data_IF_625005624776
#
_entry.id   IF_625005624776
#
_cell.length_a   1.000
_cell.length_b   1.000
_cell.length_c   1.000
_cell.angle_alpha   90.00
_cell.angle_beta   90.00
_cell.angle_gamma   90.00
#
_symmetry.space_group_name_H-M   'P 1'
#
loop_
_entity.id
_entity.type
_entity.pdbx_description
1 polymer ?
#
# COMPACT_ATOMS: atom_id res chain seq x y z
N UNK A 1 17.22 18.20 21.86
CA UNK A 1 16.11 18.54 21.46
C UNK A 1 16.85 19.58 19.89
N UNK A 2 17.84 19.80 19.44
CA UNK A 2 18.57 20.31 18.58
C UNK A 2 18.18 19.66 17.25
N UNK A 3 18.30 18.26 17.27
CA UNK A 3 17.81 17.39 16.23
C UNK A 3 16.35 17.14 15.57
N UNK A 4 15.57 17.85 16.46
CA UNK A 4 13.80 17.84 16.07
C UNK A 4 13.38 19.05 15.48
N UNK A 5 14.08 20.51 15.60
CA UNK A 5 14.01 21.09 15.20
C UNK A 5 14.45 21.27 13.37
N UNK A 6 15.34 20.66 13.10
CA UNK A 6 16.14 20.50 12.30
C UNK A 6 15.96 20.07 11.31
N UNK A 7 14.94 18.76 11.81
CA UNK A 7 14.17 17.79 10.67
C UNK A 7 12.88 18.94 10.39
N UNK A 8 12.19 19.33 11.25
CA UNK A 8 10.79 20.06 10.42
C UNK A 8 11.20 20.84 9.78
N UNK A 9 12.66 22.05 10.13
CA UNK A 9 12.89 22.81 8.92
C UNK A 9 13.43 22.21 7.81
N UNK A 10 13.80 21.11 7.28
CA UNK A 10 14.28 20.29 6.08
C UNK A 10 12.17 20.22 5.33
N UNK A 11 11.51 19.66 6.42
CA UNK A 11 10.24 18.73 5.97
C UNK A 11 9.68 20.54 5.39
N UNK A 12 9.11 21.17 6.28
CA UNK A 12 8.56 22.62 5.99
C UNK A 12 9.64 22.87 4.60
N UNK A 13 10.79 23.23 4.29
CA UNK A 13 11.34 23.80 3.24
C UNK A 13 10.99 23.15 1.87
N UNK A 14 10.55 21.76 1.88
CA UNK A 14 10.27 20.92 0.52
C UNK A 14 8.83 20.77 0.60
N UNK A 15 7.88 21.18 0.53
CA UNK A 15 6.49 21.30 1.10
C UNK A 15 5.99 21.35 -0.09
N UNK A 16 6.51 21.45 -1.26
CA UNK A 16 5.68 21.15 -2.38
C UNK A 16 5.80 19.52 -3.48
N UNK A 17 6.87 18.80 -2.10
CA UNK A 17 7.23 17.53 -2.57
C UNK A 17 5.54 16.73 -2.44
N UNK A 18 5.50 16.75 -1.67
CA UNK A 18 3.63 16.31 -1.08
C UNK A 18 2.60 16.61 -1.35
N UNK A 19 2.83 18.06 -2.42
CA UNK A 19 1.64 18.73 -3.55
C UNK A 19 1.73 17.56 -4.48
N UNK A 20 3.29 17.54 -5.13
CA UNK A 20 3.40 16.29 -6.75
C UNK A 20 3.41 15.55 -6.21
N UNK A 21 3.62 14.20 -5.25
CA UNK A 21 3.03 13.17 -4.73
C UNK A 21 1.64 13.37 -4.71
N UNK A 22 0.73 14.19 -4.27
CA UNK A 22 -0.25 13.94 -3.87
C UNK A 22 -0.87 13.74 -5.13
N UNK A 23 -0.52 15.36 -6.57
CA UNK A 23 -1.35 15.15 -7.53
C UNK A 23 -1.15 13.34 -8.21
N UNK A 24 0.05 13.53 -8.30
CA UNK A 24 0.51 12.16 -9.18
C UNK A 24 0.01 10.91 -8.30
N UNK A 25 -0.48 10.66 -7.09
CA UNK A 25 -1.58 9.75 -6.75
C UNK A 25 -2.85 9.73 -7.24
N UNK A 26 -3.18 11.19 -7.46
CA UNK A 26 -4.71 11.19 -7.87
C UNK A 26 -4.88 11.29 -9.42
N UNK A 27 -3.98 11.30 -9.97
CA UNK A 27 -3.44 11.44 -11.58
C UNK A 27 -3.30 9.46 -11.38
N UNK A 28 -2.91 8.61 -10.91
CA UNK A 28 -2.50 7.49 -11.29
C UNK A 28 -3.36 6.53 -10.76
N UNK A 29 -4.21 7.27 -8.82
CA UNK A 29 -5.50 6.70 -9.18
C UNK A 29 -6.98 6.95 -10.41
N UNK A 30 -6.76 7.65 -11.11
CA UNK A 30 -7.60 7.83 -12.20
C UNK A 30 -7.61 7.16 -13.23
N UNK A 31 -5.88 6.70 -13.52
CA UNK A 31 -5.94 6.02 -14.54
C UNK A 31 -5.84 4.62 -14.14
N UNK A 32 -5.80 4.26 -13.14
CA UNK A 32 -6.21 2.62 -12.90
C UNK A 32 -7.73 2.69 -12.22
N UNK A 33 -8.38 3.25 -12.27
CA UNK A 33 -9.84 3.08 -12.42
C UNK A 33 -10.20 3.58 -13.53
N UNK A 34 -9.39 3.97 -15.10
CA UNK A 34 -10.00 3.45 -16.13
C UNK A 34 -9.62 1.97 -17.26
N UNK A 35 -8.22 1.61 -16.20
CA UNK A 35 -7.48 0.61 -16.88
C UNK A 35 -7.38 -0.39 -15.61
N UNK A 36 -8.23 -1.11 -15.32
CA UNK A 36 -7.74 -1.88 -13.60
C UNK A 36 -7.28 -3.20 -14.38
N UNK A 37 -7.49 -3.80 -15.36
CA UNK A 37 -6.61 -5.06 -15.92
C UNK A 37 -5.18 -4.61 -16.37
N UNK A 38 -4.59 -3.95 -16.87
CA UNK A 38 -3.48 -2.95 -17.49
C UNK A 38 -2.67 -2.73 -15.93
N UNK A 39 -3.44 -2.05 -15.12
CA UNK A 39 -2.82 -1.74 -13.34
C UNK A 39 -2.69 -2.67 -12.63
N UNK A 40 -3.27 -4.07 -12.82
CA UNK A 40 -2.72 -5.13 -12.48
C UNK A 40 -1.62 -5.80 -13.05
N UNK A 41 -1.87 -5.96 -14.11
CA UNK A 41 -0.38 -5.99 -14.45
C UNK A 41 1.04 -5.32 -14.27
N UNK A 42 0.48 -4.30 -14.51
CA UNK A 42 2.22 -2.95 -13.83
C UNK A 42 2.28 -3.66 -12.40
N UNK A 43 1.26 -4.08 -11.35
CA UNK A 43 1.50 -4.40 -9.99
C UNK A 43 1.96 -5.96 -9.85
N UNK A 44 1.48 -6.93 -10.94
CA UNK A 44 1.99 -8.14 -11.20
C UNK A 44 3.27 -7.90 -11.27
N UNK A 45 3.81 -7.33 -12.37
CA UNK A 45 5.34 -7.26 -13.17
C UNK A 45 6.41 -6.56 -11.84
N UNK A 46 5.70 -5.31 -11.05
CA UNK A 46 6.47 -4.73 -9.37
C UNK A 46 6.49 -5.79 -8.79
N UNK A 47 5.70 -6.86 -7.98
CA UNK A 47 5.69 -7.84 -7.39
C UNK A 47 6.69 -8.88 -8.07
N UNK A 48 6.75 -9.30 -9.49
CA UNK A 48 7.60 -10.44 -10.21
C UNK A 48 9.05 -10.01 -9.69
N UNK A 49 8.80 -8.46 -10.09
CA UNK A 49 10.69 -8.38 -9.66
C UNK A 49 10.96 -7.75 -8.29
N UNK A 50 10.46 -7.80 -7.50
CA UNK A 50 10.59 -8.08 -6.02
C UNK A 50 11.16 -9.12 -5.44
N UNK A 51 10.40 -9.96 -6.01
CA UNK A 51 11.04 -11.65 -5.80
C UNK A 51 11.91 -11.79 -6.73
N UNK A 52 12.30 -11.42 -7.86
CA UNK A 52 13.38 -11.57 -8.82
C UNK A 52 14.89 -11.23 -8.19
N UNK A 53 14.73 -10.31 -7.41
CA UNK A 53 15.55 -8.77 -6.68
C UNK A 53 15.71 -9.62 -5.67
N UNK A 54 14.72 -10.49 -4.46
CA UNK A 54 15.06 -10.58 -3.26
C UNK A 54 15.53 -12.21 -3.90
N UNK A 55 15.34 -12.97 -4.29
CA UNK A 55 15.97 -14.31 -4.51
C UNK A 55 17.59 -13.87 -5.40
N UNK A 56 18.24 -13.09 -5.98
CA UNK A 56 19.29 -12.44 -6.49
C UNK A 56 20.03 -12.08 -5.35
N UNK A 57 19.59 -11.12 -4.62
CA UNK A 57 20.24 -10.71 -3.46
C UNK A 57 20.28 -12.21 -2.66
N UNK A 58 19.78 -12.75 -1.96
CA UNK A 58 19.91 -14.07 -1.42
C UNK A 58 20.71 -15.19 -1.92
N UNK A 59 21.03 -15.70 -3.32
CA UNK A 59 22.16 -16.48 -3.55
C UNK A 59 23.39 -15.01 -3.85
N UNK A 60 23.36 -13.80 -3.35
CA UNK A 60 24.51 -13.19 -3.73
C UNK A 60 25.27 -13.25 -1.98
N UNK A 61 24.30 -12.98 -1.43
CA UNK A 61 24.53 -12.71 0.31
C UNK A 61 24.47 -14.14 0.61
N UNK A 62 24.40 -15.63 0.17
CA UNK A 62 24.89 -16.81 0.52
C UNK A 62 26.23 -17.04 0.37
N UNK A 63 26.29 -16.64 -1.26
CA UNK A 63 27.71 -16.78 -1.79
C UNK A 63 29.14 -15.87 -0.89
N UNK A 64 28.71 -14.81 -0.48
CA UNK A 64 29.63 -14.22 0.76
C UNK A 64 30.00 -14.28 1.56
N UNK A 65 29.04 -15.51 2.43
CA UNK A 65 28.76 -15.93 3.94
C UNK A 65 28.86 -16.97 4.24
N UNK A 66 29.06 -18.05 3.47
CA UNK A 66 28.86 -19.66 3.26
C UNK A 66 29.47 -20.23 4.55
N UNK A 67 30.38 -19.72 4.60
CA UNK A 67 31.37 -20.12 5.96
C UNK A 67 30.51 -20.02 7.24
N UNK A 68 30.21 -19.22 7.47
CA UNK A 68 29.54 -18.54 8.76
C UNK A 68 27.55 -18.71 8.70
N UNK A 69 27.20 -19.10 7.63
CA UNK A 69 25.78 -19.90 7.41
C UNK A 69 25.65 -21.40 7.77
N UNK A 70 25.18 -21.68 9.01
CA UNK A 70 24.47 -22.84 9.55
C UNK A 70 23.20 -22.93 8.46
N UNK A 71 22.71 -23.66 7.26
CA UNK A 71 22.15 -24.20 6.85
C UNK A 71 22.46 -22.97 5.50
N UNK A 72 23.35 -22.86 5.26
CA UNK A 72 23.34 -21.73 3.62
C UNK A 72 22.92 -22.72 2.64
N UNK A 73 22.44 -24.19 2.08
CA UNK A 73 21.75 -24.56 1.45
C UNK A 73 20.76 -24.11 1.13
N UNK A 74 19.92 -24.34 2.19
CA UNK A 74 18.50 -23.64 2.34
C UNK A 74 18.18 -22.54 2.05
N UNK A 75 18.93 -21.24 2.11
CA UNK A 75 19.00 -19.89 2.11
C UNK A 75 19.44 -19.85 0.21
N UNK A 76 20.03 -20.97 -0.01
CA UNK A 76 20.88 -21.01 -1.53
C UNK A 76 19.27 -21.62 -2.36
N UNK A 77 18.61 -22.54 -1.96
CA UNK A 77 17.83 -23.02 -2.25
C UNK A 77 16.85 -22.47 -2.88
N UNK A 78 16.07 -21.71 -1.71
CA UNK A 78 14.91 -20.55 -1.48
C UNK A 78 15.41 -19.39 -2.52
N UNK A 79 16.58 -18.88 -2.83
CA UNK A 79 17.07 -17.57 -3.90
C UNK A 79 16.77 -18.35 -5.03
N UNK A 80 17.49 -19.71 -5.25
CA UNK A 80 17.42 -19.98 -6.61
C UNK A 80 15.54 -19.99 -6.92
N UNK A 81 14.81 -20.72 -6.17
CA UNK A 81 13.79 -21.19 -6.25
C UNK A 81 13.05 -19.48 -5.96
N UNK A 82 12.95 -18.49 -5.93
CA UNK A 82 12.81 -16.93 -5.64
C UNK A 82 12.75 -16.61 -7.14
N UNK A 83 14.42 -16.72 -7.60
CA UNK A 83 14.27 -16.40 -8.91
C UNK A 83 13.29 -17.00 -9.88
N UNK A 84 13.48 -18.53 -9.70
CA UNK A 84 12.33 -18.95 -11.01
C UNK A 84 11.15 -18.48 -11.09
N UNK A 85 10.57 -18.78 -9.93
CA UNK A 85 9.06 -18.25 -9.68
C UNK A 85 8.74 -16.65 -10.19
N UNK A 86 9.62 -15.74 -9.88
CA UNK A 86 9.83 -14.65 -10.73
C UNK A 86 9.82 -14.51 -11.73
N UNK A 87 11.00 -14.87 -12.79
CA UNK A 87 11.25 -15.25 -13.98
C UNK A 87 9.16 -16.09 -14.18
N UNK A 88 8.94 -16.76 -13.81
CA UNK A 88 7.68 -17.34 -14.15
C UNK A 88 6.61 -16.23 -14.38
N UNK A 89 6.30 -15.53 -13.11
CA UNK A 89 5.62 -14.73 -12.34
C UNK A 89 5.74 -13.31 -13.99
N UNK A 90 6.71 -13.08 -13.92
CA UNK A 90 6.88 -12.09 -15.32
C UNK A 90 6.21 -11.98 -16.48
N UNK A 91 6.59 -13.45 -17.24
CA UNK A 91 6.02 -13.89 -18.19
C UNK A 91 4.88 -14.41 -18.10
N UNK A 92 3.78 -15.56 -16.98
CA UNK A 92 2.92 -15.57 -16.53
C UNK A 92 1.90 -14.23 -15.83
N UNK A 93 1.65 -13.20 -16.46
CA UNK A 93 0.98 -12.34 -15.32
C UNK A 93 -0.56 -13.00 -14.69
N UNK A 94 -1.17 -13.92 -15.46
CA UNK A 94 -2.27 -14.91 -15.19
C UNK A 94 -2.24 -15.42 -14.25
N UNK A 95 -0.95 -15.99 -13.80
CA UNK A 95 -0.91 -16.94 -12.41
C UNK A 95 -0.62 -15.91 -11.37
N UNK A 96 -0.10 -14.87 -11.33
CA UNK A 96 -0.14 -13.53 -10.54
C UNK A 96 -1.63 -13.29 -9.99
N UNK A 97 -2.56 -13.13 -11.15
CA UNK A 97 -4.32 -12.75 -11.00
C UNK A 97 -4.43 -13.74 -10.40
N UNK A 98 -4.41 -15.44 -10.32
CA UNK A 98 -5.12 -16.34 -9.97
C UNK A 98 -4.68 -15.60 -8.74
N UNK A 99 -3.00 -16.38 -8.15
CA UNK A 99 -3.02 -16.36 -6.41
C UNK A 99 -3.22 -15.14 -5.99
N UNK A 100 -3.26 -13.94 -6.12
CA UNK A 100 -3.58 -12.58 -5.66
C UNK A 100 -5.38 -12.88 -4.88
N UNK A 101 -5.98 -13.19 -6.24
CA UNK A 101 -7.47 -13.62 -6.14
C UNK A 101 -7.97 -14.68 -5.32
N UNK A 102 -7.02 -15.56 -5.24
CA UNK A 102 -7.32 -17.01 -4.22
C UNK A 102 -6.94 -15.98 -2.65
N UNK A 103 -5.52 -15.92 -2.62
CA UNK A 103 -5.58 -14.78 -1.47
C UNK A 103 -6.25 -13.98 -1.00
N UNK A 104 -6.88 -12.79 -1.82
CA UNK A 104 -7.61 -11.92 -1.31
C UNK A 104 -9.66 -12.65 -1.52
N UNK A 105 -9.71 -13.53 -2.17
CA UNK A 105 -10.99 -13.87 -2.27
C UNK A 105 -10.99 -15.22 -0.24
N UNK A 106 -9.86 -15.48 -0.20
CA UNK A 106 -9.48 -15.95 1.21
C UNK A 106 -9.43 -14.95 2.43
N UNK A 107 -9.04 -13.76 2.24
CA UNK A 107 -8.94 -12.49 3.24
C UNK A 107 -10.48 -12.43 3.46
N UNK A 108 -10.90 -12.20 2.37
CA UNK A 108 -12.56 -11.13 1.84
C UNK A 108 -13.53 -12.53 2.88
N UNK A 109 -13.37 -13.64 2.69
CA UNK A 109 -14.19 -14.66 3.64
C UNK A 109 -14.35 -14.23 5.01
N UNK A 110 -12.76 -14.63 5.36
CA UNK A 110 -12.37 -14.27 6.65
C UNK A 110 -12.90 -13.16 7.21
N UNK A 111 -12.97 -12.00 6.64
CA UNK A 111 -13.43 -10.82 7.05
C UNK A 111 -15.01 -10.69 6.74
N UNK A 112 -15.69 -10.94 5.73
CA UNK A 112 -17.20 -10.89 5.67
C UNK A 112 -17.81 -11.79 6.60
N UNK A 113 -17.06 -13.09 6.95
CA UNK A 113 -17.92 -13.57 8.37
C UNK A 113 -17.37 -13.00 9.37
N UNK A 114 -16.49 -12.46 9.87
CA UNK A 114 -15.79 -11.86 11.37
C UNK A 114 -16.96 -10.63 10.92
N UNK A 115 -17.42 -9.56 9.67
CA UNK A 115 -18.25 -8.65 10.24
C UNK A 115 -19.74 -9.04 10.08
N UNK A 116 -20.21 -9.95 9.72
CA UNK A 116 -21.48 -10.80 9.95
C UNK A 116 -21.88 -11.44 11.78
N UNK A 117 -20.47 -11.85 12.30
CA UNK A 117 -20.43 -12.42 13.25
C UNK A 117 -20.21 -11.32 14.28
N UNK A 118 -19.90 -9.71 13.47
CA UNK A 118 -19.85 -8.65 14.75
C UNK A 118 -20.98 -7.87 14.22
N UNK A 119 -21.86 -8.06 13.19
CA UNK A 119 -23.38 -7.54 13.35
C UNK A 119 -24.24 -8.39 14.63
N UNK A 120 -24.27 -9.66 14.82
CA UNK A 120 -24.77 -10.20 15.73
C UNK A 120 -24.33 -9.73 16.84
N UNK A 121 -23.38 -9.15 17.08
CA UNK A 121 -22.80 -8.90 18.48
C UNK A 121 -23.80 -7.74 18.65
N UNK A 122 -23.19 -6.75 17.78
CA UNK A 122 -24.23 -5.37 17.97
C UNK A 122 -25.82 -5.55 18.13
N UNK A 123 -26.33 -6.24 17.26
CA UNK A 123 -27.92 -6.71 17.72
C UNK A 123 -28.07 -7.23 18.87
N UNK A 124 -27.33 -8.18 19.71
CA UNK A 124 -27.34 -7.88 21.00
C UNK A 124 -27.39 -7.01 22.20
N UNK A 125 -26.48 -6.05 21.74
CA UNK A 125 -25.65 -5.18 22.56
C UNK A 125 -26.94 -4.03 22.79
N UNK A 126 -28.26 -4.15 21.50
CA UNK A 126 -28.73 -3.32 21.68
C UNK A 126 -28.97 -1.43 20.59
N UNK A 127 -27.21 -2.17 19.81
CA UNK A 127 -27.02 -1.20 18.85
C UNK A 127 -27.19 -0.84 17.89
N UNK A 128 -27.87 0.51 17.30
CA UNK A 128 -28.90 0.79 16.52
C UNK A 128 -27.40 0.65 15.05
N UNK A 129 -28.10 0.33 13.74
CA UNK A 129 -27.31 0.04 12.72
C UNK A 129 -27.00 -1.34 11.95
N UNK A 130 -27.12 -2.53 13.19
CA UNK A 130 -26.27 -3.64 13.00
C UNK A 130 -27.29 -4.32 11.52
N UNK A 131 -27.83 -3.99 11.23
CA UNK A 131 -28.71 -4.02 9.60
C UNK A 131 -27.46 -3.81 8.55
N UNK A 132 -27.11 -2.67 9.01
CA UNK A 132 -26.08 -1.90 8.06
C UNK A 132 -24.78 -3.13 7.76
N UNK A 133 -24.51 -3.22 9.07
CA UNK A 133 -22.96 -4.35 9.64
C UNK A 133 -23.08 -5.70 8.60
N UNK A 134 -24.92 -6.16 9.10
CA UNK A 134 -25.21 -7.52 8.18
C UNK A 134 -24.82 -7.25 7.06
N UNK A 135 -25.34 -6.75 6.18
CA UNK A 135 -25.75 -6.26 5.06
C UNK A 135 -24.65 -6.13 4.14
N UNK A 136 -23.47 -5.43 4.47
CA UNK A 136 -22.03 -5.42 4.40
C UNK A 136 -21.49 -6.38 4.19
N UNK A 137 -21.39 -7.41 5.47
CA UNK A 137 -21.04 -8.54 5.92
C UNK A 137 -21.25 -9.18 4.91
N UNK A 138 -22.54 -9.44 4.47
CA UNK A 138 -22.79 -10.21 3.29
C UNK A 138 -22.19 -10.05 2.21
N UNK A 139 -22.59 -8.92 1.63
CA UNK A 139 -22.01 -8.15 0.04
C UNK A 139 -20.59 -8.50 0.09
N UNK A 140 -19.50 -8.35 1.37
CA UNK A 140 -17.93 -8.82 1.68
C UNK A 140 -17.97 -10.03 1.04
N UNK A 141 -19.26 -11.06 1.64
CA UNK A 141 -18.53 -12.55 1.50
C UNK A 141 -18.89 -13.31 0.09
N UNK A 142 -20.05 -12.48 -0.26
CA UNK A 142 -20.46 -12.76 -1.58
C UNK A 142 -19.26 -12.57 -2.69
N UNK A 143 -18.80 -11.39 -2.57
CA UNK A 143 -17.80 -10.32 -3.25
C UNK A 143 -16.22 -11.58 -3.28
N UNK A 144 -16.14 -11.88 -2.05
CA UNK A 144 -14.86 -13.31 -1.35
C UNK A 144 -15.33 -14.54 -2.86
N UNK A 145 -16.53 -15.04 -2.55
CA UNK A 145 -17.23 -16.32 -3.11
C UNK A 145 -16.34 -15.88 -5.04
N UNK A 146 -17.13 -14.97 -5.32
CA UNK A 146 -16.95 -14.02 -6.58
C UNK A 146 -15.48 -14.19 -6.78
N UNK A 147 -14.57 -13.20 -6.39
CA UNK A 147 -12.64 -13.28 -5.95
C UNK A 147 -12.39 -14.87 -6.19
N UNK A 148 -12.74 -15.83 -5.29
CA UNK A 148 -12.69 -17.60 -5.82
C UNK A 148 -12.62 -17.90 -7.17
N UNK A 149 -13.78 -18.02 -7.30
CA UNK A 149 -14.32 -18.46 -8.82
C UNK A 149 -14.12 -17.79 -9.92
N UNK A 150 -13.73 -16.35 -10.02
CA UNK A 150 -13.44 -15.51 -11.05
C UNK A 150 -12.16 -14.60 -10.44
N UNK A 151 -11.01 -15.35 -10.62
CA UNK A 151 -9.53 -14.63 -10.62
C UNK A 151 -9.95 -13.11 -10.92
N UNK A 152 -10.70 -12.23 -12.27
CA UNK A 152 -10.51 -11.03 -12.96
C UNK A 152 -11.53 -10.44 -11.85
N UNK A 153 -12.33 -10.95 -10.70
CA UNK A 153 -13.13 -10.25 -9.74
C UNK A 153 -12.17 -9.77 -8.71
N UNK A 154 -11.50 -10.60 -8.71
CA UNK A 154 -10.21 -10.49 -7.06
C UNK A 154 -9.05 -9.57 -7.45
N UNK A 155 -8.56 -9.44 -8.39
CA UNK A 155 -7.36 -8.99 -9.38
C UNK A 155 -8.23 -7.55 -9.32
N UNK A 156 -9.65 -7.00 -9.81
CA UNK A 156 -10.23 -6.07 -10.15
C UNK A 156 -10.63 -5.11 -8.44
N UNK A 157 -11.28 -6.00 -7.66
CA UNK A 157 -11.04 -5.76 -6.58
C UNK A 157 -9.72 -5.30 -5.70
N UNK A 158 -8.84 -6.40 -6.04
CA UNK A 158 -7.20 -5.31 -5.54
C UNK A 158 -7.55 -3.80 -6.04
N UNK A 159 -7.24 -3.62 -7.08
CA UNK A 159 -6.93 -2.69 -8.17
C UNK A 159 -7.82 -1.09 -7.63
N UNK A 160 -8.78 -1.71 -7.58
CA UNK A 160 -9.98 -0.31 -7.00
C UNK A 160 -9.86 -0.17 -5.66
N UNK A 161 -9.54 -0.77 -4.92
CA UNK A 161 -8.99 -0.78 -3.52
C UNK A 161 -7.48 0.00 -3.48
N UNK A 162 -6.71 -0.31 -3.86
CA UNK A 162 -5.57 0.12 -4.32
C UNK A 162 -6.02 1.46 -4.54
N UNK A 163 -6.35 2.01 -5.83
CA UNK A 163 -6.84 3.72 -6.75
C UNK A 163 -7.82 4.15 -5.40
N UNK A 164 -8.86 3.85 -5.05
CA UNK A 164 -9.26 4.63 -3.97
C UNK A 164 -8.78 5.08 -2.46
N UNK A 165 -7.91 4.19 -2.63
CA UNK A 165 -6.52 4.58 -0.99
C UNK A 165 -5.65 5.26 -2.13
N UNK A 166 -5.49 5.34 -2.60
CA UNK A 166 -4.26 6.23 -3.74
C UNK A 166 -5.04 7.94 -3.80
N UNK A 167 -6.65 7.78 -4.62
CA UNK A 167 -7.31 8.90 -4.12
C UNK A 167 -7.27 9.53 -3.04
N UNK A 168 -7.72 8.96 -2.08
CA UNK A 168 -7.61 9.46 -0.68
C UNK A 168 -6.43 10.10 -0.04
N UNK A 169 -5.36 9.39 0.02
CA UNK A 169 -4.16 9.43 -0.17
C UNK A 169 -3.60 10.58 -0.41
N UNK A 170 -3.85 10.98 -1.99
CA UNK A 170 -3.46 11.79 -3.11
C UNK A 170 -4.12 13.46 -2.16
N UNK A 171 -5.33 13.40 -2.02
CA UNK A 171 -6.24 14.34 -1.11
C UNK A 171 -5.48 14.53 -0.10
N UNK A 172 -5.71 13.64 0.65
CA UNK A 172 -4.32 14.10 2.18
C UNK A 172 -3.02 14.73 2.13
N UNK A 173 -2.64 14.19 1.06
CA UNK A 173 -0.98 14.61 0.44
C UNK A 173 -1.50 15.95 0.50
N UNK A 174 -1.96 16.27 -0.57
CA UNK A 174 -2.08 17.97 -1.54
C UNK A 174 -2.49 18.92 0.25
N UNK A 175 -3.80 18.12 1.03
CA UNK A 175 -3.59 18.99 2.01
C UNK A 175 -2.77 19.34 3.24
N UNK A 176 -1.92 18.50 3.76
CA UNK A 176 -0.65 18.38 4.01
C UNK A 176 0.08 19.33 3.86
N UNK A 177 0.60 19.31 2.41
CA UNK A 177 1.25 20.66 0.90
C UNK A 177 0.73 21.79 1.55
N UNK A 178 -0.69 22.29 1.62
CA UNK A 178 -0.65 23.34 2.18
C UNK A 178 -0.69 23.63 3.24
N UNK A 179 -1.08 22.91 4.61
CA UNK A 179 -0.54 22.78 5.77
C UNK A 179 1.00 23.88 5.97
N UNK A 180 1.75 22.55 5.25
CA UNK A 180 3.65 22.69 5.70
C UNK A 180 3.89 24.40 4.88
N UNK A 181 3.25 24.56 3.88
CA UNK A 181 3.77 25.85 3.24
C UNK A 181 2.80 27.25 4.13
N UNK A 182 1.99 26.99 4.64
CA UNK A 182 1.35 27.60 5.79
C UNK A 182 2.46 28.10 7.41
N UNK A 183 2.65 26.81 7.33
CA UNK A 183 3.38 26.58 8.34
C UNK A 183 5.29 27.26 8.07
N UNK A 184 5.68 27.02 7.43
CA UNK A 184 6.95 27.76 6.47
C UNK A 184 6.99 29.36 6.40
N UNK A 185 5.36 30.17 5.91
CA UNK A 185 5.13 31.28 6.30
C UNK A 185 5.23 32.17 7.66
N UNK A 186 4.66 31.05 8.18
CA UNK A 186 4.54 32.03 9.90
C UNK A 186 6.09 31.44 10.26
N UNK A 187 6.66 30.55 10.20
CA UNK A 187 8.31 30.72 10.53
C UNK A 187 8.99 32.08 10.38
N UNK A 188 8.80 32.02 8.69
CA UNK A 188 9.74 33.17 8.35
C UNK A 188 9.34 34.13 9.02
N UNK A 189 8.17 34.94 9.22
CA UNK A 189 7.32 36.14 9.74
C UNK A 189 8.24 36.07 11.13
N UNK A 190 7.95 35.25 12.06
CA UNK A 190 8.12 35.22 13.52
C UNK A 190 9.80 35.31 13.46
N UNK A 191 10.46 34.51 12.84
CA UNK A 191 12.03 34.94 12.54
C UNK A 191 12.64 36.53 12.03
N UNK A 192 11.82 37.13 11.18
CA UNK A 192 11.77 38.19 10.77
C UNK A 192 11.40 39.22 11.87
N UNK A 193 10.52 39.25 12.65
CA UNK A 193 10.28 39.64 13.88
C UNK A 193 10.87 39.71 15.05
N UNK A 194 11.87 38.64 15.26
CA UNK A 194 12.64 37.83 16.22
C UNK A 194 14.17 39.31 16.15
N UNK A 195 14.43 38.78 14.19
CA UNK A 195 15.51 39.93 13.98
C UNK A 195 15.73 41.57 14.71
N UNK A 196 14.54 41.89 13.99
CA UNK A 196 14.20 43.16 13.85
C UNK A 196 14.17 43.89 15.51
N UNK A 197 13.62 42.88 16.11
CA UNK A 197 13.48 43.64 17.68
C UNK A 197 15.37 43.17 18.76
N UNK A 198 16.00 42.43 18.05
CA UNK A 198 17.62 42.29 18.52
C UNK A 198 18.34 43.23 18.08
N UNK A 199 17.68 44.02 16.62
CA UNK A 199 18.80 44.69 16.40
C UNK A 199 18.50 46.06 16.75
N UNK A 200 17.64 46.99 17.97
CA UNK A 200 17.54 47.65 18.77
C UNK A 200 18.11 47.76 19.66
#
# INVERSE_FOLDING_TARGET
MTNIVSRVSYTVKNWWVFLIIGILMIVGSIWMFKTPIESFAGLSAFFSILILLSGMLSIFYVLGNKSDLDNWGLYLGGGILDVVVGLILLNYPEITMLLFSLFIGFWLLFRGISTISAAFKYKKDGEEGWGWILLFGILITIFAFMSIINPLIGAAYLVFTLAFSFLLLGFVYIYLSFILKNVKSRLVETREEIEERLEL
#
